data_IF_656367390390
#
_entry.id   IF_656367390390
#
_cell.length_a   1.000
_cell.length_b   1.000
_cell.length_c   1.000
_cell.angle_alpha   90.00
_cell.angle_beta   90.00
_cell.angle_gamma   90.00
#
_symmetry.space_group_name_H-M   'P 1'
#
loop_
_entity.id
_entity.type
_entity.pdbx_description
1 polymer ?
#
# COMPACT_ATOMS: atom_id res chain seq x y z
N UNK A 1 -11.13 27.23 22.36
CA UNK A 1 -11.05 25.92 21.29
C UNK A 1 -9.93 24.96 21.99
N UNK A 2 -10.76 23.86 22.88
CA UNK A 2 -9.63 22.64 23.01
C UNK A 2 -9.44 21.74 21.79
N UNK A 3 -8.20 21.69 21.68
CA UNK A 3 -7.72 20.50 20.29
C UNK A 3 -7.46 19.27 21.25
N UNK A 4 -8.81 18.57 20.75
CA UNK A 4 -7.78 16.87 21.43
C UNK A 4 -7.56 16.37 20.64
N UNK A 5 -6.82 16.32 21.38
CA UNK A 5 -5.26 15.48 20.84
C UNK A 5 -6.08 14.07 20.58
N UNK A 6 -5.37 13.82 19.33
CA UNK A 6 -5.95 11.97 18.64
C UNK A 6 -5.72 10.88 19.62
N UNK A 7 -6.65 10.08 19.98
CA UNK A 7 -6.22 9.07 21.20
C UNK A 7 -6.67 7.77 20.18
N UNK A 8 -5.66 7.03 19.56
CA UNK A 8 -5.87 5.69 18.64
C UNK A 8 -6.97 4.92 19.03
N UNK A 9 -7.28 5.09 20.64
CA UNK A 9 -8.50 4.57 21.16
C UNK A 9 -9.69 5.16 20.11
N UNK A 10 -9.50 6.44 19.29
CA UNK A 10 -11.14 6.88 18.97
C UNK A 10 -11.46 6.61 17.60
N UNK A 11 -10.47 5.93 16.90
CA UNK A 11 -10.89 4.74 15.70
C UNK A 11 -11.57 3.91 15.36
N UNK A 12 -11.95 3.27 16.52
CA UNK A 12 -12.33 1.86 16.43
C UNK A 12 -11.77 0.78 16.38
N UNK A 13 -11.85 -0.32 15.71
CA UNK A 13 -11.43 -1.54 15.42
C UNK A 13 -11.38 -1.12 13.87
N UNK A 14 -9.51 -1.39 13.29
CA UNK A 14 -9.22 -1.65 12.28
C UNK A 14 -9.29 -2.93 12.20
N UNK A 15 -9.57 -3.69 11.00
CA UNK A 15 -9.33 -5.92 10.63
C UNK A 15 -8.48 -5.86 9.26
N UNK A 16 -7.28 -6.49 9.13
CA UNK A 16 -6.83 -6.43 7.98
C UNK A 16 -6.56 -8.09 7.65
N UNK A 17 -7.22 -8.32 6.75
CA UNK A 17 -7.54 -9.70 5.83
C UNK A 17 -6.14 -9.83 4.94
N UNK A 18 -5.46 -11.23 4.84
CA UNK A 18 -4.27 -11.12 3.93
C UNK A 18 -3.11 -11.97 4.05
N UNK A 19 -2.58 -12.78 3.53
CA UNK A 19 -1.27 -13.57 4.44
C UNK A 19 -0.12 -12.39 3.91
N UNK A 20 0.64 -12.84 5.24
CA UNK A 20 1.77 -11.91 5.23
C UNK A 20 2.82 -11.92 3.89
N UNK A 21 2.20 -13.42 3.08
CA UNK A 21 3.39 -13.40 1.86
C UNK A 21 3.32 -12.70 0.79
N UNK A 22 2.22 -12.04 0.84
CA UNK A 22 1.46 -11.30 -0.13
C UNK A 22 2.50 -9.27 -0.13
N UNK A 23 2.72 -9.33 -1.35
CA UNK A 23 3.30 -7.45 -0.85
C UNK A 23 2.82 -6.62 -0.96
N UNK A 24 1.25 -7.10 -1.11
CA UNK A 24 0.22 -5.64 -1.16
C UNK A 24 0.02 -6.04 0.56
N UNK A 25 -0.20 -7.02 1.10
CA UNK A 25 -0.75 -7.13 2.45
C UNK A 25 0.46 -6.81 3.06
N UNK A 26 1.56 -6.86 2.92
CA UNK A 26 2.77 -6.41 3.92
C UNK A 26 2.92 -4.93 3.65
N UNK A 27 2.94 -4.52 2.49
CA UNK A 27 2.65 -2.96 2.46
C UNK A 27 1.82 -2.28 3.20
N UNK A 28 0.64 -2.56 3.79
CA UNK A 28 -0.95 -1.96 4.39
C UNK A 28 -0.31 -2.72 5.92
N UNK A 29 0.52 -3.28 6.27
CA UNK A 29 0.91 -3.68 7.63
C UNK A 29 1.82 -2.82 7.90
N UNK A 30 2.65 -2.70 7.14
CA UNK A 30 4.25 -1.48 7.41
C UNK A 30 3.52 -0.31 7.43
N UNK A 31 2.42 0.35 6.65
CA UNK A 31 1.65 2.03 6.77
C UNK A 31 1.58 1.80 8.04
N UNK A 32 0.15 1.19 8.58
CA UNK A 32 -0.15 1.20 9.44
C UNK A 32 0.73 1.02 10.54
N UNK A 33 1.61 0.37 11.08
CA UNK A 33 2.89 0.59 11.88
C UNK A 33 3.29 1.89 11.69
N UNK A 34 3.37 1.98 10.84
CA UNK A 34 4.59 3.98 10.69
C UNK A 34 3.51 4.66 11.19
N UNK A 35 2.23 5.00 11.08
CA UNK A 35 1.39 5.44 11.27
C UNK A 35 0.82 5.78 12.66
N UNK A 36 1.41 4.40 13.64
CA UNK A 36 1.35 3.99 14.77
C UNK A 36 -0.27 3.78 15.16
N UNK A 37 -0.74 3.22 14.15
CA UNK A 37 -2.30 2.75 13.96
C UNK A 37 -2.18 0.89 14.64
N UNK A 38 -3.22 1.02 15.88
CA UNK A 38 -3.45 -0.45 16.15
C UNK A 38 -4.64 -1.09 15.01
N UNK A 39 -3.95 -2.44 15.26
CA UNK A 39 -5.54 -2.76 14.05
C UNK A 39 -4.84 -4.40 14.40
N UNK A 40 -5.84 -5.24 13.72
CA UNK A 40 -6.03 -6.88 14.16
C UNK A 40 -5.30 -6.92 12.81
N UNK A 41 -4.49 -8.54 12.20
CA UNK A 41 -4.03 -8.90 11.53
C UNK A 41 -4.77 -10.29 11.24
N UNK A 42 -5.52 -10.94 10.81
CA UNK A 42 -6.05 -12.25 10.23
C UNK A 42 -5.12 -12.73 8.50
N UNK A 43 -3.93 -13.41 9.24
CA UNK A 43 -3.63 -14.05 8.11
C UNK A 43 -4.60 -15.29 7.01
N UNK A 44 -5.22 -14.56 6.44
CA UNK A 44 -6.41 -15.16 5.44
C UNK A 44 -5.29 -15.53 3.91
N UNK A 45 -5.57 -16.51 3.30
CA UNK A 45 -5.61 -16.84 1.51
C UNK A 45 -6.13 -15.87 0.87
N UNK A 46 -5.82 -15.66 -0.62
CA UNK A 46 -6.80 -15.09 -1.49
C UNK A 46 -8.25 -16.66 -1.16
N UNK A 47 -9.05 -16.31 -1.84
CA UNK A 47 -10.40 -17.20 -2.19
C UNK A 47 -10.53 -17.77 -1.18
N UNK A 48 -9.89 -17.55 -0.15
CA UNK A 48 -10.63 -18.26 1.14
C UNK A 48 -11.82 -18.15 1.43
N UNK A 49 -13.20 -18.55 2.42
CA UNK A 49 -14.29 -18.48 2.72
C UNK A 49 -14.19 -17.29 3.43
N UNK A 50 -13.58 -16.75 3.94
CA UNK A 50 -13.14 -15.54 4.90
C UNK A 50 -12.99 -14.55 4.24
N UNK A 51 -12.21 -14.28 2.99
CA UNK A 51 -11.94 -13.34 2.01
C UNK A 51 -13.20 -12.99 0.75
N UNK A 52 -13.39 -14.60 0.57
CA UNK A 52 -14.76 -14.60 -0.39
C UNK A 52 -16.69 -14.04 0.65
N UNK A 53 -16.26 -13.87 2.02
CA UNK A 53 -17.40 -12.57 2.34
C UNK A 53 -17.25 -11.15 2.19
N UNK A 54 -16.12 -11.03 2.24
CA UNK A 54 -15.98 -9.25 1.86
C UNK A 54 -15.04 -8.90 0.48
N UNK A 55 -14.78 -9.92 -0.41
CA UNK A 55 -14.09 -9.48 -1.64
C UNK A 55 -14.54 -10.27 -2.85
N UNK A 56 -15.76 -10.12 -3.41
CA UNK A 56 -16.54 -10.47 -4.16
C UNK A 56 -15.16 -10.98 -5.22
N UNK A 57 -14.22 -10.75 -5.67
CA UNK A 57 -13.23 -11.02 -6.22
C UNK A 57 -12.00 -11.87 -6.02
N UNK A 58 -12.16 -12.66 -4.29
CA UNK A 58 -11.30 -13.30 -3.45
C UNK A 58 -9.69 -12.53 -3.58
N UNK A 59 -10.03 -11.53 -3.32
CA UNK A 59 -8.87 -10.44 -3.48
C UNK A 59 -7.72 -10.34 -2.12
N UNK A 60 -6.86 -9.61 -1.53
CA UNK A 60 -6.33 -9.76 -0.97
C UNK A 60 -5.52 -8.47 -0.71
N UNK A 61 -4.79 -7.10 -0.04
CA UNK A 61 -5.55 -7.44 1.19
C UNK A 61 -6.94 -7.22 1.08
N UNK A 62 -8.14 -7.17 2.60
CA UNK A 62 -9.33 -6.66 2.39
C UNK A 62 -8.99 -5.44 3.96
N UNK A 63 -9.70 -4.59 4.17
CA UNK A 63 -9.78 -3.69 5.05
C UNK A 63 -11.05 -4.15 5.54
N UNK A 64 -11.17 -4.31 7.10
CA UNK A 64 -12.61 -4.19 7.74
C UNK A 64 -12.56 -2.90 8.71
N UNK A 65 -12.91 -2.16 8.67
CA UNK A 65 -12.83 -0.99 9.61
C UNK A 65 -14.63 -0.34 10.16
N UNK A 66 -14.51 -0.60 11.88
CA UNK A 66 -15.37 -0.18 12.95
C UNK A 66 -15.65 0.62 13.31
N UNK A 67 -15.61 1.79 13.08
CA UNK A 67 -15.70 2.81 13.80
C UNK A 67 -16.50 3.17 15.16
N UNK A 68 -15.93 3.74 16.19
CA UNK A 68 -16.42 3.85 17.46
C UNK A 68 -18.11 3.85 17.45
N UNK A 69 -18.52 3.30 18.49
CA UNK A 69 -19.98 3.31 18.22
C UNK A 69 -20.75 2.47 17.33
N UNK A 70 -19.87 1.72 16.00
CA UNK A 70 -20.25 0.76 15.63
C UNK A 70 -20.50 -0.13 15.49
N UNK A 71 -21.22 -1.49 15.93
CA UNK A 71 -21.12 -2.57 16.22
C UNK A 71 -21.72 -3.69 15.70
N UNK A 72 -22.19 -3.64 14.29
CA UNK A 72 -22.70 -4.64 13.46
C UNK A 72 -22.21 -3.97 12.29
N UNK A 73 -21.69 -5.20 11.44
CA UNK A 73 -21.12 -5.61 10.42
C UNK A 73 -21.93 -5.05 9.31
N UNK A 74 -22.97 -4.46 9.36
CA UNK A 74 -23.97 -3.70 8.20
C UNK A 74 -22.86 -2.31 8.28
N UNK A 75 -22.42 -1.80 9.33
CA UNK A 75 -22.01 -0.82 9.58
C UNK A 75 -20.68 -0.43 9.22
N UNK A 76 -19.75 -1.54 8.91
CA UNK A 76 -18.25 -1.67 8.77
C UNK A 76 -18.35 -1.03 7.49
N UNK A 77 -17.18 -0.06 7.05
CA UNK A 77 -16.38 -0.07 5.83
C UNK A 77 -15.25 -1.18 5.34
N UNK A 78 -16.01 -1.81 4.74
CA UNK A 78 -15.62 -2.68 3.64
C UNK A 78 -14.67 -2.31 2.31
N UNK A 79 -13.36 -2.71 2.11
CA UNK A 79 -12.72 -2.52 1.39
C UNK A 79 -11.30 -3.36 1.04
N UNK A 80 -11.82 -3.45 -0.42
CA UNK A 80 -11.06 -4.73 -0.88
C UNK A 80 -9.61 -4.42 -2.03
N UNK A 81 -9.87 -2.93 -1.95
CA UNK A 81 -8.66 -2.44 -3.56
C UNK A 81 -7.83 -2.05 -2.43
N UNK A 82 -6.09 -2.01 -2.57
CA UNK A 82 -4.94 -1.30 -1.70
C UNK A 82 -5.17 0.04 -2.12
N UNK A 83 -5.50 0.80 -3.59
CA UNK A 83 -5.86 2.10 -3.49
C UNK A 83 -6.74 2.90 -2.61
N UNK A 84 -7.72 2.18 -2.75
CA UNK A 84 -8.76 2.46 -2.14
C UNK A 84 -8.74 2.60 -0.53
N UNK A 85 -7.82 1.28 -0.21
CA UNK A 85 -7.20 1.54 1.41
C UNK A 85 -6.86 2.01 2.12
N UNK A 86 -5.79 2.60 0.80
CA UNK A 86 -4.39 3.48 1.13
C UNK A 86 -5.58 4.87 1.24
N UNK A 87 -5.93 5.03 0.36
CA UNK A 87 -6.70 6.97 0.06
C UNK A 87 -7.68 6.63 1.59
N UNK A 88 -8.36 5.85 1.83
CA UNK A 88 -9.30 5.71 3.25
C UNK A 88 -8.55 5.90 4.38
N UNK A 89 -7.96 4.90 4.52
CA UNK A 89 -6.75 5.44 5.33
C UNK A 89 -5.93 7.29 5.77
N UNK A 90 -6.23 7.64 4.54
CA UNK A 90 -4.91 8.56 4.63
C UNK A 90 -5.79 9.87 4.93
N UNK A 91 -7.29 9.51 4.27
CA UNK A 91 -8.42 10.61 4.64
C UNK A 91 -8.92 10.34 6.11
N UNK A 92 -8.68 9.16 6.76
CA UNK A 92 -9.28 9.09 7.97
C UNK A 92 -8.06 9.60 9.28
N UNK A 93 -6.94 9.19 8.96
CA UNK A 93 -6.00 9.53 9.87
C UNK A 93 -5.86 10.86 9.54
N UNK A 94 -5.73 11.63 8.51
CA UNK A 94 -5.32 13.18 8.24
C UNK A 94 -6.70 13.44 8.81
N UNK A 95 -7.88 13.47 9.09
CA UNK A 95 -9.20 14.05 9.45
C UNK A 95 -8.97 14.21 11.14
N UNK A 96 -8.40 12.89 11.56
CA UNK A 96 -8.22 12.91 13.18
C UNK A 96 -6.83 13.66 13.61
N UNK A 97 -5.89 13.77 12.92
CA UNK A 97 -4.78 14.23 13.44
C UNK A 97 -4.71 15.97 13.41
N UNK A 98 -4.67 16.42 14.73
CA UNK A 98 -4.39 17.68 14.43
C UNK A 98 -3.34 18.00 14.52
N UNK A 99 -1.65 17.33 14.82
CA UNK A 99 -0.50 17.70 14.42
C UNK A 99 0.07 16.99 13.17
N UNK A 100 -0.76 16.58 12.43
CA UNK A 100 -0.17 16.39 11.06
C UNK A 100 0.61 15.64 10.59
N UNK A 101 1.15 14.16 11.73
CA UNK A 101 2.43 13.94 11.94
C UNK A 101 2.45 12.76 10.81
N UNK A 102 1.25 11.99 10.33
CA UNK A 102 1.36 11.02 9.33
C UNK A 102 0.27 10.98 8.50
N UNK A 103 0.50 10.96 7.58
CA UNK A 103 -0.74 10.69 6.01
C UNK A 103 -0.07 10.20 4.91
N UNK A 104 0.09 8.83 4.94
CA UNK A 104 0.07 7.87 3.54
C UNK A 104 -0.24 8.71 2.24
N UNK A 105 -1.18 9.72 2.08
CA UNK A 105 -1.02 10.08 0.86
C UNK A 105 -0.85 11.86 1.26
N UNK A 106 -0.47 12.71 0.32
CA UNK A 106 0.36 14.34 0.70
C UNK A 106 -1.39 14.63 0.48
N UNK A 107 -1.29 15.62 1.51
CA UNK A 107 -2.45 16.29 1.63
C UNK A 107 -3.01 17.38 0.45
N UNK A 108 -3.75 17.31 -0.33
CA UNK A 108 -4.02 18.85 -0.93
C UNK A 108 -4.47 19.85 -0.33
N UNK A 109 -3.45 20.98 -0.63
CA UNK A 109 -4.04 22.38 0.16
C UNK A 109 -4.95 23.15 -0.66
N UNK A 110 -5.27 24.10 -0.03
CA UNK A 110 -6.25 24.78 -0.42
C UNK A 110 -5.90 25.79 -1.50
N UNK A 111 -7.18 25.57 -2.55
CA UNK A 111 -6.96 26.27 -3.77
C UNK A 111 -6.54 27.67 -3.64
N UNK A 112 -6.35 28.49 -2.25
CA UNK A 112 -6.52 29.34 -2.40
C UNK A 112 -4.71 29.47 -1.40
N UNK A 113 -3.87 28.65 -1.29
CA UNK A 113 -3.08 28.49 -0.57
C UNK A 113 -1.53 28.49 -2.16
N UNK A 114 -0.55 29.21 -1.95
CA UNK A 114 0.80 29.34 -2.43
C UNK A 114 0.82 28.06 -3.15
N UNK A 115 1.01 26.94 -2.15
CA UNK A 115 1.55 25.77 -2.53
C UNK A 115 0.71 24.77 -2.75
N UNK A 116 -0.75 25.14 -3.60
CA UNK A 116 -1.75 24.04 -4.06
C UNK A 116 -1.54 23.23 -5.17
N UNK A 117 -0.85 23.68 -6.40
CA UNK A 117 -0.15 22.88 -7.09
C UNK A 117 0.87 22.60 -7.16
N UNK A 118 1.64 22.36 -6.36
CA UNK A 118 2.77 21.34 -5.77
C UNK A 118 1.81 20.57 -5.40
N UNK A 119 0.97 20.40 -4.28
CA UNK A 119 0.46 19.85 -3.55
C UNK A 119 -0.53 18.45 -4.38
N UNK A 120 -1.08 19.20 -4.73
CA UNK A 120 -1.43 18.07 -6.35
C UNK A 120 -0.43 17.72 -7.61
N UNK A 121 0.33 17.81 -7.62
CA UNK A 121 1.48 17.27 -8.61
C UNK A 121 2.07 15.86 -7.32
N UNK A 122 2.76 16.81 -6.67
CA UNK A 122 2.97 15.74 -5.07
C UNK A 122 2.22 14.27 -4.76
N UNK A 123 0.74 14.65 -4.63
CA UNK A 123 -0.16 13.74 -4.58
C UNK A 123 -0.55 12.80 -5.84
N UNK A 124 -0.60 13.49 -6.86
CA UNK A 124 -0.92 12.52 -7.88
C UNK A 124 0.31 11.69 -8.82
N UNK A 125 1.28 11.94 -8.44
CA UNK A 125 2.99 11.37 -8.23
C UNK A 125 2.85 9.98 -7.33
N UNK A 126 2.25 10.09 -6.28
CA UNK A 126 2.35 9.23 -5.13
C UNK A 126 0.87 8.23 -5.90
N UNK A 127 -0.11 8.30 -6.37
CA UNK A 127 -0.62 7.95 -7.08
C UNK A 127 -0.37 7.00 -7.84
N UNK A 128 0.37 7.80 -8.59
CA UNK A 128 0.87 7.32 -10.19
C UNK A 128 1.74 5.88 -9.88
N UNK A 129 3.30 6.48 -8.47
CA UNK A 129 3.66 5.68 -8.54
C UNK A 129 3.55 3.87 -7.92
N UNK A 130 2.52 4.39 -7.11
CA UNK A 130 1.73 2.75 -6.72
C UNK A 130 0.70 2.36 -7.31
N UNK A 131 -0.17 2.72 -8.52
CA UNK A 131 -0.47 2.26 -9.60
C UNK A 131 0.74 1.58 -10.38
N UNK A 132 1.66 2.02 -10.52
CA UNK A 132 2.86 1.70 -11.38
C UNK A 132 3.49 0.12 -10.87
N UNK A 133 3.14 0.37 -9.22
CA UNK A 133 4.21 -0.79 -8.50
C UNK A 133 2.58 -1.67 -7.94
N UNK A 134 1.65 -1.73 -7.89
CA UNK A 134 0.59 -2.64 -8.09
C UNK A 134 -0.06 -2.79 -8.90
N UNK A 135 0.27 -2.62 -10.41
CA UNK A 135 -0.08 -3.13 -11.59
C UNK A 135 1.03 -3.82 -12.19
N UNK A 136 1.84 -3.08 -12.74
CA UNK A 136 2.68 -3.38 -13.79
C UNK A 136 4.04 -3.98 -13.03
N UNK A 137 4.55 -3.33 -12.17
CA UNK A 137 5.96 -4.31 -11.55
C UNK A 137 5.19 -5.74 -10.86
N UNK A 138 4.27 -5.75 -10.03
CA UNK A 138 3.13 -6.75 -9.55
C UNK A 138 3.53 -7.40 -10.48
N UNK A 139 2.88 -7.26 -11.38
CA UNK A 139 2.45 -8.36 -12.82
C UNK A 139 4.13 -9.07 -13.51
N UNK A 140 4.50 -7.83 -13.60
CA UNK A 140 6.18 -8.49 -14.08
C UNK A 140 6.77 -9.36 -13.34
N UNK A 141 6.98 -8.74 -12.02
CA UNK A 141 7.83 -9.85 -10.97
C UNK A 141 7.39 -10.22 -10.25
N UNK A 142 6.06 -9.82 -9.37
CA UNK A 142 5.80 -11.23 -8.69
C UNK A 142 4.86 -12.58 -9.62
N UNK A 143 4.19 -11.88 -10.54
CA UNK A 143 3.06 -12.80 -10.90
C UNK A 143 4.01 -13.75 -11.99
N UNK A 144 5.04 -13.53 -13.00
CA UNK A 144 5.38 -13.55 -14.00
C UNK A 144 6.76 -13.88 -13.91
N UNK A 145 7.19 -14.06 -12.54
CA UNK A 145 8.71 -14.35 -12.05
C UNK A 145 8.85 -14.83 -10.56
N UNK A 146 8.15 -14.65 -9.78
CA UNK A 146 8.74 -14.91 -8.64
C UNK A 146 7.77 -16.09 -8.10
N UNK A 147 6.02 -16.17 -8.27
CA UNK A 147 5.40 -17.52 -7.90
C UNK A 147 5.40 -18.44 -8.75
N UNK A 148 5.90 -18.25 -10.51
CA UNK A 148 6.54 -19.15 -10.89
C UNK A 148 7.60 -20.07 -10.26
N UNK A 149 8.71 -19.00 -10.04
CA UNK A 149 9.96 -20.08 -9.31
C UNK A 149 9.47 -20.55 -8.20
N UNK A 150 8.79 -19.96 -7.14
CA UNK A 150 8.40 -20.65 -5.81
C UNK A 150 7.29 -21.86 -6.25
N UNK A 151 6.85 -22.18 -7.16
CA UNK A 151 5.90 -23.04 -7.94
C UNK A 151 6.75 -24.38 -8.26
N UNK A 152 7.71 -24.07 -9.27
CA UNK A 152 8.66 -24.49 -9.51
C UNK A 152 9.60 -25.78 -8.83
N UNK A 153 9.88 -24.87 -7.76
CA UNK A 153 10.37 -24.78 -6.57
C UNK A 153 10.01 -25.94 -5.75
N UNK A 154 8.83 -25.80 -5.21
CA UNK A 154 8.11 -26.79 -4.68
C UNK A 154 7.56 -27.97 -5.16
N UNK A 155 7.60 -28.68 -6.35
CA UNK A 155 7.18 -29.50 -7.12
C UNK A 155 9.18 -29.74 -7.82
N UNK A 156 10.21 -29.59 -7.04
CA UNK A 156 10.99 -30.43 -6.96
C UNK A 156 11.97 -30.21 -8.43
N UNK A 157 11.48 -28.85 -8.84
CA UNK A 157 12.49 -28.56 -9.82
C UNK A 157 13.94 -28.49 -9.79
N UNK A 158 15.35 -28.96 -10.50
CA UNK A 158 16.33 -28.51 -9.97
C UNK A 158 16.82 -26.85 -10.46
N UNK A 159 17.72 -26.07 -10.06
CA UNK A 159 17.88 -24.60 -9.89
C UNK A 159 18.20 -24.83 -11.55
N UNK A 160 19.18 -25.53 -12.51
CA UNK A 160 19.22 -25.27 -13.59
C UNK A 160 17.92 -25.11 -14.38
N UNK A 161 16.89 -25.99 -14.22
CA UNK A 161 15.82 -25.92 -14.70
C UNK A 161 14.78 -24.66 -14.33
N UNK A 162 14.71 -24.54 -13.46
CA UNK A 162 14.69 -23.15 -12.98
C UNK A 162 14.62 -22.04 -13.62
N UNK A 163 16.01 -21.80 -13.72
CA UNK A 163 16.63 -20.81 -14.73
C UNK A 163 16.50 -20.79 -15.80
N UNK A 164 16.13 -22.13 -16.51
CA UNK A 164 15.96 -22.17 -17.89
C UNK A 164 14.79 -21.51 -18.39
N UNK A 165 14.10 -22.17 -17.31
CA UNK A 165 12.13 -21.88 -17.54
C UNK A 165 11.28 -20.40 -17.51
N UNK A 166 12.37 -19.95 -16.39
CA UNK A 166 12.37 -18.07 -16.46
C UNK A 166 13.30 -17.46 -17.26
N UNK A 167 14.33 -17.93 -17.20
CA UNK A 167 15.24 -16.60 -17.78
C UNK A 167 14.56 -15.49 -18.50
N UNK A 168 14.16 -15.87 -19.59
CA UNK A 168 13.27 -14.71 -20.03
C UNK A 168 12.36 -13.63 -18.69
N UNK A 169 11.34 -14.45 -18.35
CA UNK A 169 10.97 -13.87 -17.12
C UNK A 169 11.80 -12.96 -16.28
N UNK A 170 12.91 -13.20 -15.91
CA UNK A 170 13.43 -12.86 -15.07
C UNK A 170 14.37 -11.74 -15.41
N UNK A 171 14.74 -11.29 -17.05
CA UNK A 171 14.80 -10.45 -17.11
C UNK A 171 14.08 -9.11 -17.50
N UNK A 172 13.06 -9.68 -18.09
CA UNK A 172 11.60 -8.57 -18.18
C UNK A 172 11.44 -8.15 -16.33
N UNK A 173 11.19 -8.89 -15.29
CA UNK A 173 11.97 -8.72 -14.03
C UNK A 173 12.72 -7.37 -13.99
N UNK A 174 13.88 -8.04 -13.98
CA UNK A 174 15.40 -7.11 -13.99
C UNK A 174 15.33 -5.19 -14.42
N UNK A 175 14.64 -5.74 -15.90
CA UNK A 175 14.53 -4.58 -16.65
C UNK A 175 13.16 -3.55 -15.59
N UNK A 176 12.12 -4.34 -15.58
CA UNK A 176 10.77 -3.70 -15.25
C UNK A 176 11.26 -2.68 -13.49
N UNK A 177 12.35 -3.40 -12.60
CA UNK A 177 13.11 -3.07 -11.70
C UNK A 177 13.80 -0.95 -11.53
N UNK A 178 14.63 -1.65 -12.70
CA UNK A 178 15.43 -0.60 -13.77
C UNK A 178 15.02 0.70 -13.74
N UNK A 179 13.50 0.37 -14.85
CA UNK A 179 13.02 1.24 -15.17
C UNK A 179 12.36 1.90 -13.96
N UNK A 180 11.40 0.90 -12.63
CA UNK A 180 10.81 1.91 -11.50
C UNK A 180 12.23 2.28 -11.01
N UNK A 181 13.09 2.42 -10.51
CA UNK A 181 14.14 3.19 -9.99
C UNK A 181 14.55 4.24 -10.48
N UNK A 182 14.76 4.50 -12.21
CA UNK A 182 14.93 5.60 -13.15
C UNK A 182 13.46 6.57 -12.80
N UNK A 183 12.24 5.51 -12.75
CA UNK A 183 11.69 6.77 -12.35
C UNK A 183 11.72 7.47 -11.20
N UNK A 184 11.77 6.83 -10.33
CA UNK A 184 11.95 7.40 -8.65
C UNK A 184 12.92 8.02 -8.81
N UNK A 185 14.32 8.04 -9.16
CA UNK A 185 15.55 9.25 -9.62
C UNK A 185 14.95 10.46 -10.19
N UNK A 186 14.37 10.27 -11.24
CA UNK A 186 13.66 11.50 -11.86
C UNK A 186 13.01 12.46 -11.49
N UNK A 187 11.87 11.78 -10.81
CA UNK A 187 10.89 11.87 -9.66
C UNK A 187 11.61 12.68 -8.57
N UNK A 188 12.04 11.93 -7.84
CA UNK A 188 12.98 13.05 -6.72
C UNK A 188 14.01 14.48 -7.39
N UNK A 189 14.24 14.34 -8.63
CA UNK A 189 14.99 15.38 -8.90
C UNK A 189 14.07 16.10 -9.61
N UNK A 190 13.32 16.02 -9.70
CA UNK A 190 11.67 17.05 -10.71
C UNK A 190 11.16 18.03 -9.24
N UNK A 191 11.02 16.77 -8.07
CA UNK A 191 10.61 17.58 -6.70
C UNK A 191 11.64 18.40 -6.18
N UNK A 192 12.95 18.45 -6.79
CA UNK A 192 14.25 18.52 -5.71
C UNK A 192 14.11 18.12 -4.01
N UNK A 193 13.69 17.01 -3.96
CA UNK A 193 14.34 16.10 -2.70
C UNK A 193 15.02 15.41 -2.69
N UNK A 194 15.65 16.31 -1.37
CA UNK A 194 17.33 15.90 -1.24
C UNK A 194 17.58 14.29 -0.75
N UNK A 195 18.77 13.59 -1.00
CA UNK A 195 18.86 11.84 -0.80
C UNK A 195 19.21 11.68 0.59
N UNK A 196 18.68 13.05 1.92
CA UNK A 196 19.12 12.24 3.06
C UNK A 196 17.77 11.86 3.11
N UNK A 197 16.77 11.85 2.48
CA UNK A 197 15.29 11.52 3.06
C UNK A 197 15.15 9.85 3.05
N UNK A 198 14.73 8.96 4.03
CA UNK A 198 14.43 8.04 4.34
C UNK A 198 13.40 7.37 3.24
N UNK A 199 12.58 8.28 2.70
CA UNK A 199 11.45 7.69 2.05
C UNK A 199 11.39 8.58 0.65
N UNK A 200 10.79 7.80 -0.64
CA UNK A 200 10.88 8.05 -1.97
C UNK A 200 10.59 9.55 -2.10
N UNK A 201 9.22 9.83 -1.47
CA UNK A 201 8.96 11.36 -1.30
C UNK A 201 9.11 12.71 -0.42
N UNK A 202 9.65 12.22 0.36
CA UNK A 202 10.24 12.81 1.44
C UNK A 202 10.80 12.27 2.52
N UNK A 203 10.30 13.11 4.12
CA UNK A 203 10.57 13.16 5.15
C UNK A 203 10.11 11.85 5.81
N UNK A 204 8.74 11.83 5.55
CA UNK A 204 7.22 10.84 5.70
C UNK A 204 6.90 9.68 5.02
N UNK A 205 6.85 8.94 5.49
CA UNK A 205 6.08 7.71 4.91
C UNK A 205 4.83 8.25 3.79
N UNK A 206 5.29 8.04 2.32
CA UNK A 206 3.74 8.34 1.20
C UNK A 206 4.09 7.31 0.67
#
# INVERSE_FOLDING_TARGET
MQVHAFKPESLGTIEIFGTPLSTKTQALLIALAECNVKFIHHPSLPNSPEIAYFSPFGTIPVLVHRPNGMYSTRDAVVLFDMMAICQYLSELLCSMDTQKTFCLMPKVENEHSRNFADSVVLRSTVIQLNNIVSSFIQTVVEDRYVKPYFALRNNGASQEDISMALSENFYNAMDALIQLENIIKKTQERLQITPETHFILGKEPT
#
